data_IF_583430114679
#
_entry.id   IF_583430114679
#
_cell.length_a   1.000
_cell.length_b   1.000
_cell.length_c   1.000
_cell.angle_alpha   90.00
_cell.angle_beta   90.00
_cell.angle_gamma   90.00
#
_symmetry.space_group_name_H-M   'P 1'
#
loop_
_entity.id
_entity.type
_entity.pdbx_description
1 polymer ?
#
# COMPACT_ATOMS: atom_id res chain seq x y z
N UNK A 1 -0.27 -12.58 13.88
CA UNK A 1 -0.99 -11.91 12.64
C UNK A 1 -1.36 -12.46 11.38
N UNK A 2 -2.85 -12.57 10.29
CA UNK A 2 -2.64 -12.89 9.48
C UNK A 2 -2.93 -11.64 8.48
N UNK A 3 -1.82 -11.44 7.23
CA UNK A 3 -1.18 -10.06 6.62
C UNK A 3 -1.43 -10.63 5.79
N UNK A 4 -1.59 -9.28 4.72
CA UNK A 4 -1.43 -9.08 3.53
C UNK A 4 -0.62 -8.00 3.31
N UNK A 5 0.38 -8.27 2.59
CA UNK A 5 1.44 -7.28 1.87
C UNK A 5 1.02 -7.17 0.32
N UNK A 6 0.32 -5.90 -0.19
CA UNK A 6 0.57 -5.77 -1.73
C UNK A 6 1.65 -4.58 -1.97
N UNK A 7 2.18 -4.79 -2.91
CA UNK A 7 3.92 -4.27 -3.16
C UNK A 7 4.57 -4.58 -4.79
N UNK A 8 4.77 -4.43 -5.62
CA UNK A 8 4.92 -4.61 -6.65
C UNK A 8 6.31 -4.78 -6.47
N UNK A 9 7.19 -3.91 -5.78
CA UNK A 9 8.59 -3.75 -6.18
C UNK A 9 9.25 -5.06 -4.90
N UNK A 10 10.56 -6.33 -6.17
CA UNK A 10 10.57 -7.06 -5.59
C UNK A 10 11.70 -6.81 -3.94
N UNK A 11 12.10 -6.18 -4.16
CA UNK A 11 12.96 -5.51 -3.10
C UNK A 11 12.28 -5.04 -1.30
N UNK A 12 10.80 -4.36 -1.74
CA UNK A 12 10.26 -4.13 -0.56
C UNK A 12 9.11 -5.53 -0.20
N UNK A 13 9.06 -6.27 -1.06
CA UNK A 13 8.43 -7.91 -1.07
C UNK A 13 9.19 -8.57 -0.07
N UNK A 14 10.83 -8.60 -0.19
CA UNK A 14 11.59 -9.07 -0.02
C UNK A 14 12.00 -8.84 1.54
N UNK A 15 11.86 -7.77 1.66
CA UNK A 15 11.64 -6.59 3.12
C UNK A 15 10.47 -6.88 3.80
N UNK A 16 9.47 -7.32 3.14
CA UNK A 16 8.34 -7.78 3.82
C UNK A 16 8.42 -9.02 4.64
N UNK A 17 8.80 -10.18 3.58
CA UNK A 17 9.32 -11.36 4.59
C UNK A 17 10.30 -11.09 5.41
N UNK A 18 11.28 -10.44 5.37
CA UNK A 18 12.32 -9.99 6.77
C UNK A 18 11.56 -9.89 7.58
N UNK A 19 11.14 -8.81 7.89
CA UNK A 19 10.36 -7.64 8.97
C UNK A 19 9.21 -8.22 9.47
N UNK A 20 8.44 -9.24 8.68
CA UNK A 20 7.52 -9.38 8.96
C UNK A 20 7.24 -11.15 9.13
N UNK A 21 8.30 -12.02 9.68
CA UNK A 21 8.39 -13.38 9.17
C UNK A 21 7.87 -13.74 10.49
N UNK A 22 7.27 -13.11 11.49
CA UNK A 22 6.54 -14.03 12.99
C UNK A 22 4.98 -13.82 12.35
N UNK A 23 4.62 -13.52 11.32
CA UNK A 23 2.96 -14.06 10.63
C UNK A 23 3.14 -14.54 9.49
N UNK A 24 1.09 -14.83 10.04
CA UNK A 24 1.02 -15.43 8.75
C UNK A 24 0.91 -14.27 7.62
N UNK A 25 1.66 -14.50 6.96
CA UNK A 25 2.01 -13.73 5.57
C UNK A 25 1.76 -14.02 4.08
N UNK A 26 0.91 -13.20 3.52
CA UNK A 26 0.84 -13.03 2.20
C UNK A 26 1.41 -12.28 1.32
N UNK A 27 2.09 -12.14 0.16
CA UNK A 27 2.43 -11.20 -0.35
C UNK A 27 2.24 -11.11 -2.15
N UNK A 28 1.64 -10.67 -2.58
CA UNK A 28 0.92 -9.84 -4.37
C UNK A 28 2.00 -9.10 -4.55
N UNK A 29 1.73 -9.09 -5.79
CA UNK A 29 2.82 -7.99 -6.91
C UNK A 29 1.79 -6.64 -7.32
N UNK A 30 0.42 -7.25 -7.50
CA UNK A 30 -0.41 -6.67 -8.52
C UNK A 30 -1.45 -6.18 -7.93
N UNK A 31 -2.20 -5.05 -8.40
CA UNK A 31 -3.05 -4.65 -7.69
C UNK A 31 -4.97 -5.48 -8.05
N UNK A 32 -4.40 -5.92 -9.50
CA UNK A 32 -5.46 -7.45 -9.38
C UNK A 32 -5.10 -8.09 -7.91
N UNK A 33 -4.41 -9.23 -7.87
CA UNK A 33 -4.13 -9.92 -6.96
C UNK A 33 -4.46 -9.64 -5.50
N UNK A 34 -4.16 -8.40 -5.35
CA UNK A 34 -4.87 -7.33 -3.61
C UNK A 34 -5.95 -7.54 -3.58
N UNK A 35 -6.82 -6.97 -5.03
CA UNK A 35 -7.58 -6.44 -5.23
C UNK A 35 -8.67 -7.73 -4.80
N UNK A 36 -8.29 -9.00 -5.59
CA UNK A 36 -8.77 -10.28 -5.36
C UNK A 36 -9.20 -10.84 -3.74
N UNK A 37 -8.08 -10.48 -3.15
CA UNK A 37 -7.14 -10.67 -1.64
C UNK A 37 -8.37 -9.93 -0.81
N UNK A 38 -8.01 -8.72 -1.04
CA UNK A 38 -9.45 -7.95 -0.14
C UNK A 38 -10.96 -7.67 -0.11
N UNK A 39 -11.07 -8.90 -0.90
CA UNK A 39 -12.59 -9.05 -1.08
C UNK A 39 -13.20 -9.28 0.06
N UNK A 40 -14.68 -9.30 0.10
CA UNK A 40 -15.57 -9.29 1.67
C UNK A 40 -14.78 -10.90 2.29
N UNK A 41 -15.20 -10.66 3.49
CA UNK A 41 -14.67 -11.97 4.42
C UNK A 41 -13.52 -12.46 4.15
N UNK A 42 -12.03 -11.26 3.56
CA UNK A 42 -10.56 -12.23 3.26
C UNK A 42 -10.18 -12.30 4.49
N UNK A 43 -10.46 -12.04 5.65
CA UNK A 43 -9.69 -12.86 7.06
C UNK A 43 -8.92 -12.62 7.45
N UNK A 44 -8.41 -11.65 6.61
CA UNK A 44 -6.86 -10.66 6.86
C UNK A 44 -6.88 -9.58 8.17
N UNK A 45 -5.92 -9.75 9.01
CA UNK A 45 -6.31 -8.47 10.15
C UNK A 45 -5.51 -7.47 10.06
N UNK A 46 -3.95 -7.32 9.13
CA UNK A 46 -3.65 -6.10 8.91
C UNK A 46 -3.25 -6.33 6.65
N UNK A 47 -3.58 -5.28 6.53
CA UNK A 47 -3.29 -5.13 5.17
C UNK A 47 -2.45 -3.74 4.67
N UNK A 48 -1.13 -3.90 4.19
CA UNK A 48 -0.20 -3.08 4.00
C UNK A 48 -0.18 -3.03 2.71
N UNK A 49 -0.21 -1.81 2.05
CA UNK A 49 -0.13 -1.74 0.45
C UNK A 49 0.84 -0.66 0.00
N UNK A 50 1.18 -0.50 -0.89
CA UNK A 50 2.06 0.53 -1.61
C UNK A 50 1.24 1.22 -2.49
N UNK A 51 1.73 2.79 -2.58
CA UNK A 51 1.02 3.78 -2.95
C UNK A 51 0.55 3.64 -4.33
N UNK A 52 1.84 3.68 -4.89
CA UNK A 52 2.60 3.64 -6.26
C UNK A 52 2.30 2.77 -6.64
N UNK A 53 1.38 1.95 -7.63
CA UNK A 53 1.36 0.49 -8.28
C UNK A 53 1.31 0.50 -10.15
N UNK A 54 2.13 -0.25 -10.45
CA UNK A 54 0.90 -0.17 -11.71
C UNK A 54 -0.23 -0.45 -12.55
N UNK A 55 -0.75 0.68 -13.74
CA UNK A 55 -2.20 0.65 -13.26
C UNK A 55 -2.56 -0.69 -14.38
N UNK A 56 -3.64 -1.89 -13.89
CA UNK A 56 -4.36 -2.59 -14.53
C UNK A 56 -5.13 -2.38 -15.65
N UNK A 57 -4.91 -3.10 -16.86
CA UNK A 57 -5.80 -3.08 -17.35
C UNK A 57 -7.32 -4.27 -17.70
N UNK A 58 -7.60 -5.05 -16.38
CA UNK A 58 -8.50 -5.63 -15.89
C UNK A 58 -9.70 -5.02 -16.17
N UNK A 59 -10.31 -4.07 -15.52
CA UNK A 59 -11.48 -2.94 -15.74
C UNK A 59 -11.68 -2.18 -16.82
N UNK A 60 -10.76 -1.81 -17.40
CA UNK A 60 -11.05 -1.37 -18.87
C UNK A 60 -12.15 -2.41 -19.70
N UNK A 61 -12.81 -2.19 -19.82
CA UNK A 61 -14.27 -2.53 -20.93
C UNK A 61 -13.48 -2.47 -22.63
N UNK A 62 -14.24 -3.47 -23.23
CA UNK A 62 -13.21 -3.95 -24.33
C UNK A 62 -13.27 -2.98 -25.43
N UNK A 63 -11.91 -3.13 -26.18
CA UNK A 63 -11.59 -1.96 -27.05
C UNK A 63 -11.94 -1.34 -28.15
N UNK A 64 -13.42 -1.60 -28.18
CA UNK A 64 -13.97 -1.23 -29.95
C UNK A 64 -14.15 0.60 -29.77
N UNK A 65 -14.16 1.15 -28.42
CA UNK A 65 -14.20 2.08 -28.61
C UNK A 65 -13.49 3.47 -27.48
N UNK A 66 -12.29 2.08 -27.08
CA UNK A 66 -11.75 3.26 -26.21
C UNK A 66 -9.66 3.20 -26.68
N UNK A 67 -9.55 2.89 -27.87
CA UNK A 67 -8.40 2.95 -28.76
C UNK A 67 -7.88 4.31 -28.21
N UNK A 68 -8.20 5.72 -27.52
CA UNK A 68 -7.58 6.93 -27.38
C UNK A 68 -7.16 7.03 -25.49
N UNK A 69 -8.44 6.43 -25.04
CA UNK A 69 -8.20 7.21 -22.94
C UNK A 69 -7.74 6.66 -22.29
N UNK A 70 -8.27 5.40 -22.41
CA UNK A 70 -7.96 4.45 -21.04
C UNK A 70 -6.72 3.70 -21.18
N UNK A 71 -6.34 2.96 -22.53
CA UNK A 71 -5.28 1.90 -22.72
C UNK A 71 -3.98 3.07 -22.64
N UNK A 72 -3.67 4.36 -22.47
CA UNK A 72 -1.97 4.95 -22.39
C UNK A 72 -2.08 4.81 -20.59
N UNK A 73 -2.87 4.76 -19.80
CA UNK A 73 -2.57 4.45 -18.48
C UNK A 73 -1.68 3.30 -18.38
N UNK A 74 -2.29 2.41 -18.95
CA UNK A 74 -1.85 0.83 -18.72
C UNK A 74 -0.24 0.96 -18.38
N UNK A 75 -0.19 0.11 -17.18
CA UNK A 75 1.15 -0.04 -17.34
C UNK A 75 2.22 0.93 -16.47
N UNK A 76 1.18 1.98 -16.23
CA UNK A 76 2.03 3.30 -15.70
C UNK A 76 1.48 3.25 -14.13
N UNK A 77 2.83 3.70 -13.44
CA UNK A 77 2.56 4.11 -11.87
C UNK A 77 1.46 4.83 -11.75
N UNK A 78 0.51 4.51 -10.74
CA UNK A 78 -0.72 5.38 -10.17
C UNK A 78 -0.91 5.14 -9.05
N UNK A 79 -1.41 5.84 -8.58
CA UNK A 79 -1.23 5.87 -7.27
C UNK A 79 -3.00 5.70 -6.66
N UNK A 80 -2.81 3.98 -7.30
CA UNK A 80 -4.04 2.82 -7.16
C UNK A 80 -4.13 2.37 -5.95
N UNK A 81 -2.78 2.09 -5.19
CA UNK A 81 -2.69 1.49 -3.60
C UNK A 81 -4.37 1.89 -2.62
N UNK A 82 -4.27 3.09 -2.45
CA UNK A 82 -5.35 3.59 -1.51
C UNK A 82 -6.57 2.77 -1.74
N UNK A 83 -7.02 2.89 -2.83
CA UNK A 83 -8.26 1.97 -3.22
C UNK A 83 -8.46 0.62 -2.49
N UNK A 84 -7.58 0.06 -2.44
CA UNK A 84 -7.09 -1.00 -2.18
C UNK A 84 -7.26 -1.36 -0.77
N UNK A 85 -6.45 -0.32 0.08
CA UNK A 85 -6.65 0.29 1.39
C UNK A 85 -8.13 0.33 2.10
N UNK A 86 -8.61 1.26 1.27
CA UNK A 86 -9.90 1.56 1.34
C UNK A 86 -11.24 0.35 1.35
N UNK A 87 -10.63 -0.76 0.50
CA UNK A 87 -11.35 -1.80 0.60
C UNK A 87 -11.19 -2.90 1.13
N UNK A 88 -10.04 -2.96 1.68
CA UNK A 88 -9.70 -3.81 2.88
C UNK A 88 -10.48 -3.45 3.92
N UNK A 89 -10.47 -1.78 4.67
CA UNK A 89 -10.72 -1.48 5.99
C UNK A 89 -11.96 -1.81 5.61
N UNK A 90 -13.10 -1.64 4.62
CA UNK A 90 -14.49 -1.91 4.26
C UNK A 90 -14.41 -3.26 4.72
N UNK A 91 -13.86 -4.27 4.18
CA UNK A 91 -14.28 -5.75 3.86
C UNK A 91 -13.51 -6.42 5.16
N UNK A 92 -13.20 -5.40 6.56
CA UNK A 92 -13.06 -5.81 7.73
C UNK A 92 -11.29 -6.04 8.26
N UNK A 93 -10.93 -5.34 7.30
CA UNK A 93 -9.28 -5.66 8.00
C UNK A 93 -8.85 -4.69 9.21
N UNK A 94 -8.79 -4.69 10.13
CA UNK A 94 -8.16 -3.52 11.60
C UNK A 94 -6.97 -2.71 11.42
N UNK A 95 -6.41 -2.98 10.92
CA UNK A 95 -5.32 -2.32 10.23
C UNK A 95 -4.68 -2.36 9.11
N UNK A 96 -4.52 -1.36 8.84
CA UNK A 96 -4.48 -1.01 7.34
C UNK A 96 -3.34 0.36 7.12
N UNK A 97 -2.32 -0.29 6.23
CA UNK A 97 -1.54 1.35 5.92
C UNK A 97 -1.39 1.13 4.35
N UNK A 98 -1.13 2.01 4.07
CA UNK A 98 -0.99 2.68 3.24
C UNK A 98 0.68 3.35 2.55
N UNK A 99 1.85 3.08 2.01
CA UNK A 99 3.29 3.24 2.30
C UNK A 99 3.95 3.08 1.31
N UNK A 100 4.45 4.43 0.75
CA UNK A 100 5.37 4.75 -0.24
C UNK A 100 6.66 4.97 -0.01
N UNK A 101 7.63 4.37 -0.48
CA UNK A 101 9.32 4.89 -0.72
C UNK A 101 9.66 6.22 -1.29
N UNK A 102 8.25 6.47 -2.27
CA UNK A 102 8.42 8.00 -2.96
C UNK A 102 8.15 9.27 -1.92
N UNK A 103 9.01 10.23 -2.15
CA UNK A 103 8.61 11.12 -1.55
C UNK A 103 8.09 12.52 -1.60
N UNK A 104 7.63 13.36 -0.61
CA UNK A 104 6.32 14.23 -1.22
C UNK A 104 6.98 15.20 -2.71
N UNK A 105 8.50 15.32 -2.58
CA UNK A 105 8.81 16.32 -3.67
C UNK A 105 9.00 15.33 -4.93
N UNK A 106 9.18 13.87 -4.61
CA UNK A 106 9.04 13.03 -6.06
C UNK A 106 7.75 12.68 -6.71
N UNK A 107 6.48 12.62 -5.82
CA UNK A 107 5.22 12.43 -6.82
C UNK A 107 4.25 13.02 -6.21
N UNK A 108 3.18 13.73 -6.79
CA UNK A 108 1.88 14.64 -5.95
C UNK A 108 0.72 13.52 -5.04
N UNK A 109 0.69 12.50 -5.33
CA UNK A 109 0.17 11.81 -4.89
C UNK A 109 0.72 11.27 -3.43
N UNK A 110 2.09 11.23 -3.37
CA UNK A 110 2.71 11.07 -2.04
C UNK A 110 3.16 12.56 -1.37
N UNK A 111 2.88 13.79 -2.05
CA UNK A 111 2.52 14.89 -0.94
C UNK A 111 1.25 15.15 -0.81
N UNK A 112 0.23 14.38 -1.25
CA UNK A 112 -1.25 14.13 -0.45
C UNK A 112 -1.21 14.09 0.92
N UNK A 113 -0.09 12.84 1.14
CA UNK A 113 0.24 12.50 2.66
C UNK A 113 0.82 13.82 3.61
N UNK A 114 1.09 14.51 3.44
CA UNK A 114 1.35 16.06 3.96
C UNK A 114 -0.21 16.38 4.60
N UNK A 115 -1.29 16.56 4.33
CA UNK A 115 -2.57 16.45 4.71
C UNK A 115 -3.06 15.89 5.84
N UNK A 116 -2.53 14.70 6.43
CA UNK A 116 -3.40 13.78 6.60
C UNK A 116 -1.72 13.65 7.84
N UNK A 117 -0.66 13.97 7.85
CA UNK A 117 0.41 13.85 8.91
C UNK A 117 0.89 15.52 9.47
N UNK A 118 1.14 15.22 9.98
CA UNK A 118 2.33 16.49 11.11
C UNK A 118 3.30 16.66 9.97
N UNK A 119 3.83 17.79 10.05
CA UNK A 119 5.18 18.16 9.02
C UNK A 119 6.21 17.61 9.50
N UNK A 120 6.42 16.37 10.68
CA UNK A 120 7.23 15.78 10.60
C UNK A 120 6.86 14.11 9.97
N UNK A 121 7.20 13.57 9.00
CA UNK A 121 6.74 12.65 8.58
C UNK A 121 7.45 11.34 8.89
N UNK A 122 7.86 11.14 10.34
CA UNK A 122 8.32 10.31 11.22
C UNK A 122 7.22 9.57 12.42
N UNK A 123 6.10 10.89 12.53
CA UNK A 123 5.14 10.15 12.95
C UNK A 123 3.81 10.33 12.74
N UNK A 124 3.58 9.39 11.81
CA UNK A 124 2.27 9.45 10.74
C UNK A 124 0.80 9.87 11.94
N UNK A 125 -0.13 10.36 11.40
CA UNK A 125 -1.37 10.20 12.35
C UNK A 125 -2.17 8.60 11.91
N UNK A 126 -2.74 8.20 13.08
CA UNK A 126 -3.22 7.39 12.67
C UNK A 126 -5.03 7.81 13.08
N UNK A 127 -5.62 7.15 11.85
CA UNK A 127 -7.43 7.99 11.92
C UNK A 127 -7.81 6.12 11.34
N UNK A 128 -9.40 6.35 11.54
CA UNK A 128 -10.07 5.32 11.46
C UNK A 128 -11.07 5.63 10.27
N UNK A 129 -10.90 4.64 9.45
CA UNK A 129 -12.03 4.19 8.24
C UNK A 129 -12.67 2.63 8.64
N UNK A 130 -14.07 3.65 8.54
CA UNK A 130 -15.14 2.06 9.28
C UNK A 130 -14.25 1.76 10.35
N UNK A 131 -14.15 0.27 10.98
CA UNK A 131 -13.56 0.32 12.11
C UNK A 131 -11.82 -0.44 12.12
N UNK A 132 -11.39 0.41 11.14
CA UNK A 132 -10.59 0.27 10.78
C UNK A 132 -9.14 1.11 11.55
N UNK A 133 -8.05 1.35 12.36
CA UNK A 133 -6.78 1.81 11.99
C UNK A 133 -6.15 1.97 10.66
N UNK A 134 -6.18 3.47 9.98
CA UNK A 134 -5.29 3.23 8.75
C UNK A 134 -3.80 4.58 9.36
N UNK A 135 -3.12 4.26 8.69
CA UNK A 135 -2.09 4.92 8.30
C UNK A 135 -1.87 5.47 6.80
N UNK A 136 -1.06 6.31 6.34
CA UNK A 136 -0.92 6.77 5.00
C UNK A 136 0.82 7.16 5.06
N UNK A 137 1.53 6.75 5.10
CA UNK A 137 2.95 7.27 5.08
C UNK A 137 3.35 7.19 3.88
N UNK A 138 4.25 8.85 3.67
CA UNK A 138 5.83 8.72 3.13
C UNK A 138 6.91 8.40 3.75
N UNK A 139 7.19 8.30 4.67
CA UNK A 139 8.17 8.45 6.32
C UNK A 139 9.22 7.92 6.17
N UNK A 140 10.12 8.30 5.49
CA UNK A 140 11.71 7.92 5.95
C UNK A 140 11.78 7.16 7.00
N UNK A 141 11.82 7.37 8.08
CA UNK A 141 11.88 6.47 9.78
C UNK A 141 11.06 5.48 8.99
N UNK A 142 11.05 5.09 8.64
CA UNK A 142 9.89 3.81 7.99
C UNK A 142 10.88 2.89 6.92
N UNK A 143 11.80 3.35 6.36
CA UNK A 143 12.44 2.58 5.60
C UNK A 143 13.63 2.18 6.42
N UNK A 144 14.08 1.27 5.46
CA UNK A 144 15.65 0.54 5.92
C UNK A 144 16.70 1.30 5.42
N UNK A 145 17.40 2.41 6.20
CA UNK A 145 17.88 3.54 5.26
C UNK A 145 19.54 2.87 5.27
N UNK A 146 20.39 1.16 5.98
CA UNK A 146 21.17 0.78 5.69
C UNK A 146 21.20 -0.28 4.94
N UNK A 147 20.44 0.08 3.97
CA UNK A 147 20.26 -0.94 2.74
C UNK A 147 20.43 -0.93 1.22
N UNK A 148 20.94 -1.06 0.56
CA UNK A 148 21.13 -0.71 -1.01
C UNK A 148 20.70 -1.88 -2.72
N UNK A 149 19.28 -1.45 -2.58
CA UNK A 149 18.68 0.10 -2.44
C UNK A 149 17.39 -0.08 -1.09
N UNK A 150 17.37 0.89 -0.68
CA UNK A 150 16.69 1.06 0.37
C UNK A 150 15.37 0.16 0.26
N UNK A 151 15.02 0.26 1.42
CA UNK A 151 13.70 -1.20 1.24
C UNK A 151 12.70 -0.49 2.08
N UNK A 152 11.26 -0.60 2.39
CA UNK A 152 10.23 -0.69 3.36
C UNK A 152 10.43 -1.07 4.66
N UNK A 153 10.57 -0.92 5.29
CA UNK A 153 9.84 -1.99 7.08
C UNK A 153 8.46 -1.72 7.22
N UNK A 154 8.43 -2.61 6.67
CA UNK A 154 6.86 -2.58 6.81
C UNK A 154 6.39 -3.61 8.49
N UNK A 155 7.55 -4.44 8.75
CA UNK A 155 7.12 -4.65 10.46
C UNK A 155 7.23 -3.15 11.61
N UNK A 156 7.85 -2.48 11.28
CA UNK A 156 8.08 -1.07 11.89
C UNK A 156 6.98 -0.48 11.76
N UNK A 157 6.21 -0.13 10.85
CA UNK A 157 5.25 0.11 10.55
C UNK A 157 4.24 -0.28 10.55
N UNK A 158 3.67 -1.76 10.90
CA UNK A 158 2.92 -2.35 11.81
C UNK A 158 2.76 -2.39 13.24
N UNK A 159 3.78 -2.27 13.58
CA UNK A 159 4.06 -1.99 15.08
C UNK A 159 3.51 -0.50 15.42
N UNK A 160 3.64 0.39 15.01
CA UNK A 160 3.46 1.96 15.12
C UNK A 160 1.84 2.00 14.98
N UNK A 161 1.68 1.45 13.81
CA UNK A 161 -0.11 1.17 13.30
C UNK A 161 -1.07 -0.31 14.71
N UNK A 162 0.07 -0.74 15.25
CA UNK A 162 -0.60 -1.42 15.96
C UNK A 162 -0.62 -1.58 17.58
N UNK A 163 -0.02 -0.51 17.68
CA UNK A 163 0.47 0.56 19.52
C UNK A 163 -1.21 0.82 19.82
#
# INVERSE_FOLDING_TARGET
MRILVIDDSPVHQQSARQTLGGHDLTIVGSYDEGQKLVGKGHGFEAVLVDLLMPASRQKLGNAAQKRFMGQGFVCQEMPVGIFLALLAAKNGARYVAVFTDSNHHEHPASACFDAFNPEDACSPDVFMVEDARVVLCNGWCFLNQDEKPMSKNWGKLLDYLAA
#
